data_IF_488108619480
#
_entry.id   IF_488108619480
#
_cell.length_a   1.000
_cell.length_b   1.000
_cell.length_c   1.000
_cell.angle_alpha   90.00
_cell.angle_beta   90.00
_cell.angle_gamma   90.00
#
_symmetry.space_group_name_H-M   'P 1'
#
loop_
_entity.id
_entity.type
_entity.pdbx_description
1 polymer ?
#
# COMPACT_ATOMS: atom_id res chain seq x y z
N UNK A 1 -42.07 3.30 0.53
CA UNK A 1 -42.52 4.14 -1.01
C UNK A 1 -40.84 3.76 -1.22
N UNK A 2 -40.42 3.85 -2.54
CA UNK A 2 -39.22 3.74 -3.10
C UNK A 2 -37.87 4.49 -2.67
N UNK A 3 -38.42 5.97 -2.29
CA UNK A 3 -37.95 7.41 -1.63
C UNK A 3 -36.88 6.75 -0.22
N UNK A 4 -38.06 6.28 0.69
CA UNK A 4 -37.22 5.28 2.04
C UNK A 4 -36.31 4.32 1.64
N UNK A 5 -36.54 3.65 0.82
CA UNK A 5 -35.66 2.29 0.23
C UNK A 5 -34.17 3.40 0.02
N UNK A 6 -34.20 4.59 -0.98
CA UNK A 6 -33.19 5.06 -1.71
C UNK A 6 -32.07 5.54 -0.29
N UNK A 7 -33.22 6.46 1.05
CA UNK A 7 -32.96 6.76 2.12
C UNK A 7 -32.09 6.10 2.58
N UNK A 8 -32.32 5.29 2.90
CA UNK A 8 -32.19 3.51 3.96
C UNK A 8 -30.77 3.57 3.34
N UNK A 9 -30.55 3.02 2.10
CA UNK A 9 -29.27 2.52 0.86
C UNK A 9 -28.44 3.85 1.31
N UNK A 10 -28.83 5.18 1.10
CA UNK A 10 -28.00 6.19 1.42
C UNK A 10 -26.96 6.31 2.61
N UNK A 11 -27.81 6.04 3.23
CA UNK A 11 -27.43 6.06 5.01
C UNK A 11 -26.21 5.29 5.30
N UNK A 12 -26.93 3.84 4.66
CA UNK A 12 -26.52 2.24 4.83
C UNK A 12 -24.46 2.62 4.16
N UNK A 13 -24.83 3.76 2.80
CA UNK A 13 -23.38 3.67 2.09
C UNK A 13 -22.15 4.53 3.02
N UNK A 14 -23.06 5.87 3.81
CA UNK A 14 -22.66 6.87 4.42
C UNK A 14 -21.98 6.33 5.51
N UNK A 15 -23.00 5.07 6.59
CA UNK A 15 -22.26 4.75 7.67
C UNK A 15 -20.82 3.28 7.29
N UNK A 16 -21.41 3.27 6.08
CA UNK A 16 -19.89 2.38 5.60
C UNK A 16 -18.49 3.07 5.34
N UNK A 17 -19.04 4.04 5.19
CA UNK A 17 -18.25 5.21 4.43
C UNK A 17 -17.03 5.57 5.77
N UNK A 18 -18.04 5.65 6.99
CA UNK A 18 -17.16 6.54 8.31
C UNK A 18 -16.78 5.30 8.96
N UNK A 19 -17.06 4.17 9.23
CA UNK A 19 -16.33 2.82 9.85
C UNK A 19 -15.19 2.37 9.29
N UNK A 20 -15.26 2.38 8.01
CA UNK A 20 -13.83 1.29 7.17
C UNK A 20 -12.78 2.12 7.92
N UNK A 21 -12.10 1.09 8.69
CA UNK A 21 -10.24 1.37 9.15
C UNK A 21 -9.71 1.21 7.45
N UNK A 22 -8.90 2.30 7.38
CA UNK A 22 -7.85 3.37 5.89
C UNK A 22 -7.08 1.74 5.68
N UNK A 23 -6.89 1.34 6.37
CA UNK A 23 -5.74 -0.32 6.56
C UNK A 23 -6.91 -1.88 6.79
N UNK A 24 -6.59 -2.66 5.41
CA UNK A 24 -7.19 -4.00 5.78
C UNK A 24 -5.80 -5.20 5.85
N UNK A 25 -5.67 -5.73 7.03
CA UNK A 25 -4.10 -6.63 6.65
C UNK A 25 -4.92 -7.82 5.96
N UNK A 26 -3.61 -8.74 5.45
CA UNK A 26 -3.79 -9.34 4.45
C UNK A 26 -2.86 -10.72 4.97
N UNK A 27 -3.21 -11.80 5.14
CA UNK A 27 -2.74 -12.94 5.01
C UNK A 27 -1.77 -13.95 4.22
N UNK A 28 -2.07 -13.63 2.87
CA UNK A 28 -1.26 -14.04 1.73
C UNK A 28 0.26 -15.01 1.65
N UNK A 29 0.17 -16.04 2.05
CA UNK A 29 1.21 -16.75 2.18
C UNK A 29 2.46 -16.76 1.02
N UNK A 30 3.24 -15.12 1.56
CA UNK A 30 4.52 -15.14 0.31
C UNK A 30 5.62 -16.20 0.51
N UNK A 31 6.57 -16.32 -0.33
CA UNK A 31 7.63 -16.71 0.44
C UNK A 31 8.88 -15.55 -0.18
N UNK A 32 9.26 -15.20 1.57
CA UNK A 32 9.98 -13.91 1.41
C UNK A 32 11.17 -13.81 0.85
N UNK A 33 11.87 -14.93 0.80
CA UNK A 33 13.34 -14.92 0.59
C UNK A 33 12.86 -14.93 -0.84
N UNK A 34 12.33 -15.34 -2.17
CA UNK A 34 12.30 -14.89 -3.19
C UNK A 34 12.03 -13.26 -3.85
N UNK A 35 11.46 -12.70 -2.96
CA UNK A 35 10.97 -11.35 -2.77
C UNK A 35 12.14 -10.70 -2.40
N UNK A 36 12.65 -11.09 -1.41
CA UNK A 36 14.36 -10.58 -1.23
C UNK A 36 14.97 -10.77 -2.09
N UNK A 37 15.38 -11.46 -2.59
CA UNK A 37 16.08 -12.01 -3.81
C UNK A 37 16.40 -11.01 -4.87
N UNK A 38 14.37 -10.74 -5.42
CA UNK A 38 13.95 -9.82 -6.31
C UNK A 38 13.96 -8.43 -5.95
N UNK A 39 14.18 -8.14 -4.28
CA UNK A 39 14.09 -6.64 -4.37
C UNK A 39 15.85 -6.65 -4.20
N UNK A 40 16.83 -7.28 -4.66
CA UNK A 40 17.78 -7.00 -4.23
C UNK A 40 18.56 -7.05 -5.86
N UNK A 41 17.97 -7.58 -6.54
CA UNK A 41 17.56 -7.89 -8.26
C UNK A 41 17.31 -6.17 -8.81
N UNK A 42 16.36 -5.72 -8.01
CA UNK A 42 15.33 -4.28 -8.41
C UNK A 42 16.12 -3.23 -8.32
N UNK A 43 16.85 -3.30 -7.06
CA UNK A 43 18.08 -2.20 -6.37
C UNK A 43 18.69 -1.48 -7.24
N UNK A 44 19.43 -2.32 -7.74
CA UNK A 44 20.57 -2.20 -8.74
C UNK A 44 20.02 -1.23 -9.97
N UNK A 45 18.70 -0.94 -10.08
CA UNK A 45 18.22 0.18 -10.96
C UNK A 45 17.08 1.07 -10.40
N UNK A 46 17.23 0.87 -8.93
CA UNK A 46 16.10 2.06 -8.16
C UNK A 46 16.80 3.47 -8.30
N UNK A 47 15.77 4.21 -8.47
CA UNK A 47 16.22 5.92 -8.11
C UNK A 47 15.48 6.26 -7.81
N UNK A 48 16.29 7.64 -7.31
CA UNK A 48 14.93 8.67 -6.09
C UNK A 48 14.07 8.29 -6.91
N UNK A 49 12.80 8.41 -5.77
CA UNK A 49 11.11 9.35 -6.31
C UNK A 49 11.26 10.80 -6.95
N UNK A 50 10.64 10.12 -8.22
CA UNK A 50 10.43 11.74 -8.71
C UNK A 50 8.62 11.73 -8.95
N UNK A 51 8.59 13.14 -8.36
CA UNK A 51 7.16 14.03 -8.40
C UNK A 51 7.38 14.27 -9.61
N UNK A 52 6.40 15.64 -9.75
CA UNK A 52 6.38 16.33 -11.04
C UNK A 52 7.11 18.04 -10.36
N UNK A 53 7.35 18.30 -11.90
CA UNK A 53 8.32 19.69 -11.71
C UNK A 53 9.65 19.59 -10.96
N UNK A 54 10.24 18.39 -10.88
CA UNK A 54 11.62 18.14 -10.98
C UNK A 54 11.96 17.71 -8.81
N UNK A 55 10.64 17.59 -8.86
CA UNK A 55 10.81 17.30 -7.35
C UNK A 55 11.35 15.90 -6.69
N UNK A 56 12.46 15.70 -6.24
CA UNK A 56 12.72 14.53 -6.17
C UNK A 56 13.01 14.35 -4.55
N UNK A 57 13.18 12.58 -3.82
CA UNK A 57 13.48 12.51 -3.07
C UNK A 57 14.13 11.05 -2.87
N UNK A 58 15.33 11.59 -2.47
CA UNK A 58 16.58 10.97 -2.46
C UNK A 58 16.86 9.98 -1.48
N UNK A 59 15.83 10.00 -0.53
CA UNK A 59 15.90 8.77 0.38
C UNK A 59 14.89 7.96 0.65
N UNK A 60 13.99 8.16 -0.83
CA UNK A 60 12.89 7.46 -0.85
C UNK A 60 13.02 6.33 -2.47
N UNK A 61 14.27 5.44 -2.40
CA UNK A 61 14.44 5.08 -3.98
C UNK A 61 13.19 4.03 -4.42
N UNK A 62 12.87 4.30 -5.62
CA UNK A 62 12.16 3.28 -6.48
C UNK A 62 12.46 2.15 -7.34
N UNK A 63 12.25 1.27 -7.34
CA UNK A 63 12.42 0.55 -8.75
C UNK A 63 11.27 0.18 -9.23
N UNK A 64 10.31 0.10 -10.65
CA UNK A 64 9.53 -1.02 -11.50
C UNK A 64 10.40 -2.43 -11.42
N UNK A 65 9.84 -3.12 -10.90
CA UNK A 65 10.09 -4.63 -11.12
C UNK A 65 8.96 -5.31 -11.29
N UNK A 66 8.53 -6.55 -12.59
CA UNK A 66 8.02 -7.38 -12.53
C UNK A 66 8.71 -8.84 -12.74
N UNK A 67 8.26 -9.81 -11.93
CA UNK A 67 8.61 -11.62 -11.94
C UNK A 67 7.17 -12.24 -12.73
N UNK A 68 7.54 -13.49 -12.84
CA UNK A 68 6.35 -15.00 -12.78
C UNK A 68 5.68 -14.95 -11.31
N UNK A 69 6.41 -14.62 -10.26
CA UNK A 69 5.89 -14.53 -8.90
C UNK A 69 5.32 -13.75 -8.51
N UNK A 70 5.51 -11.88 -8.69
CA UNK A 70 5.22 -11.08 -8.16
C UNK A 70 3.55 -11.20 -9.06
N UNK A 71 3.81 -11.57 -10.64
CA UNK A 71 2.45 -11.60 -11.20
C UNK A 71 1.58 -12.72 -10.37
N UNK A 72 2.15 -13.53 -9.81
CA UNK A 72 1.36 -14.50 -9.25
C UNK A 72 0.80 -14.04 -8.10
N UNK A 73 1.13 -13.11 -7.20
CA UNK A 73 1.22 -12.65 -6.04
C UNK A 73 -0.42 -11.65 -6.37
N UNK A 74 0.23 -10.84 -7.75
CA UNK A 74 -1.20 -10.22 -8.06
C UNK A 74 -2.51 -10.79 -8.22
N UNK A 75 -2.66 -11.41 -8.88
CA UNK A 75 -3.36 -12.86 -9.38
C UNK A 75 -4.30 -13.69 -8.25
N UNK A 76 -3.34 -13.80 -7.31
CA UNK A 76 -3.56 -14.87 -5.94
C UNK A 76 -4.87 -13.59 -5.50
N UNK A 77 -3.98 -12.60 -5.26
CA UNK A 77 -4.84 -11.43 -4.24
C UNK A 77 -5.93 -11.01 -5.19
N UNK A 78 -6.23 -11.09 -6.52
CA UNK A 78 -7.25 -10.21 -6.88
C UNK A 78 -7.30 -9.25 -7.28
N UNK A 79 -5.61 -8.74 -7.78
CA UNK A 79 -5.42 -7.00 -7.93
C UNK A 79 -5.02 -7.08 -9.22
N UNK A 80 -4.77 -5.69 -10.08
CA UNK A 80 -4.38 -4.98 -10.74
C UNK A 80 -3.74 -3.76 -10.43
N UNK A 81 -2.43 -4.05 -10.06
CA UNK A 81 -1.53 -3.13 -9.39
C UNK A 81 -0.27 -3.24 -10.29
N UNK A 82 0.12 -1.73 -10.39
CA UNK A 82 1.77 -1.77 -10.73
C UNK A 82 2.74 -1.83 -9.31
N UNK A 83 3.50 -3.27 -9.53
CA UNK A 83 4.23 -3.74 -8.94
C UNK A 83 5.53 -2.71 -9.20
N UNK A 84 6.26 -2.19 -7.60
CA UNK A 84 7.47 -1.11 -7.31
C UNK A 84 7.82 -1.97 -6.21
N UNK A 85 9.19 -2.55 -6.31
CA UNK A 85 10.14 -2.19 -4.59
C UNK A 85 10.25 -0.51 -4.22
N UNK A 86 10.07 0.00 -3.15
CA UNK A 86 10.48 0.50 -2.30
C UNK A 86 11.80 0.86 -1.15
N UNK A 87 12.35 1.48 -1.10
CA UNK A 87 13.69 1.40 -0.22
C UNK A 87 13.56 2.58 0.91
N UNK A 88 13.19 2.79 1.81
CA UNK A 88 13.11 4.33 2.28
C UNK A 88 14.77 3.73 3.15
N UNK A 89 15.64 5.01 3.05
CA UNK A 89 16.38 4.77 3.70
C UNK A 89 16.32 5.01 5.35
N UNK A 90 17.12 4.84 5.80
CA UNK A 90 17.27 4.35 7.30
C UNK A 90 17.12 6.35 8.19
N UNK A 91 16.48 6.38 9.13
CA UNK A 91 16.33 7.89 9.98
C UNK A 91 15.61 8.87 8.96
N UNK A 92 15.02 8.18 8.00
CA UNK A 92 14.10 9.15 6.99
C UNK A 92 12.64 8.71 7.08
N UNK A 93 12.60 10.20 6.94
CA UNK A 93 11.08 10.72 7.25
C UNK A 93 10.26 10.91 6.06
N UNK A 94 9.59 10.19 5.86
CA UNK A 94 8.42 10.44 4.57
C UNK A 94 7.27 11.07 5.05
N UNK A 95 7.05 12.66 4.84
CA UNK A 95 6.40 13.23 5.55
C UNK A 95 4.66 13.04 4.77
N UNK A 96 4.09 13.59 5.86
CA UNK A 96 2.68 13.49 5.77
C UNK A 96 2.43 14.04 4.14
N UNK A 97 1.60 13.10 3.62
CA UNK A 97 1.10 13.27 2.41
C UNK A 97 0.12 12.42 1.86
N UNK A 98 -0.89 12.66 0.44
CA UNK A 98 -1.75 11.49 0.20
C UNK A 98 -1.56 11.51 -1.12
N UNK A 99 -1.27 10.45 -1.66
CA UNK A 99 -0.70 9.42 -2.98
C UNK A 99 -1.57 10.18 -4.08
N UNK A 100 -1.08 11.41 -5.49
CA UNK A 100 -1.58 11.55 -6.13
C UNK A 100 -1.64 10.42 -7.12
N UNK A 101 -2.76 10.20 -8.14
CA UNK A 101 -3.07 9.50 -9.26
C UNK A 101 -2.87 7.87 -8.73
N UNK A 102 -2.97 7.74 -7.52
CA UNK A 102 -3.27 6.26 -6.89
C UNK A 102 -4.22 6.50 -5.73
N UNK A 103 -5.20 5.04 -6.07
CA UNK A 103 -6.28 5.27 -4.97
C UNK A 103 -5.84 4.60 -3.86
N UNK A 104 -5.52 3.33 -4.01
CA UNK A 104 -4.92 2.52 -3.08
C UNK A 104 -4.13 1.47 -3.57
N UNK A 105 -3.26 0.99 -2.29
CA UNK A 105 -2.65 -0.13 -2.58
C UNK A 105 -1.76 -0.80 -1.60
N UNK A 106 -1.79 -2.12 -2.48
CA UNK A 106 -0.72 -3.24 -1.50
C UNK A 106 0.56 -3.51 -1.05
N UNK A 107 0.67 -3.26 -0.04
CA UNK A 107 2.36 -3.09 0.72
C UNK A 107 2.40 -4.79 1.00
N UNK A 108 3.65 -5.07 0.90
CA UNK A 108 4.32 -6.24 1.18
C UNK A 108 5.55 -5.68 1.92
N UNK A 109 5.87 -5.84 3.35
CA UNK A 109 6.97 -5.01 4.33
C UNK A 109 7.99 -6.48 3.84
N UNK A 110 9.34 -6.52 3.73
CA UNK A 110 10.27 -7.28 3.70
C UNK A 110 11.29 -7.19 4.77
N UNK A 111 11.62 -6.02 5.35
CA UNK A 111 12.75 -5.45 6.19
C UNK A 111 11.81 -5.98 7.70
N UNK A 112 12.76 -6.94 8.50
CA UNK A 112 12.24 -7.06 9.61
C UNK A 112 12.08 -5.35 10.44
N UNK A 113 11.67 -6.51 11.74
CA UNK A 113 10.95 -5.08 12.95
C UNK A 113 10.43 -3.91 11.83
N UNK A 114 9.25 -3.90 10.96
CA UNK A 114 8.77 -3.04 10.74
C UNK A 114 7.82 -1.87 11.53
N UNK A 115 8.16 -0.26 10.79
CA UNK A 115 8.04 0.81 11.74
C UNK A 115 5.94 1.02 11.28
N UNK A 116 5.59 1.74 12.03
CA UNK A 116 3.80 1.91 11.52
C UNK A 116 4.29 2.90 10.54
N UNK A 117 2.81 2.76 9.92
CA UNK A 117 2.45 3.51 8.96
C UNK A 117 1.08 4.69 9.82
N UNK A 118 1.27 5.64 9.66
CA UNK A 118 0.56 6.98 10.52
C UNK A 118 -0.63 7.14 9.70
N UNK A 119 -1.41 6.72 9.66
CA UNK A 119 -2.63 7.35 8.89
C UNK A 119 -3.84 8.43 9.48
N UNK A 120 -3.64 9.45 9.27
CA UNK A 120 -4.45 10.58 9.70
C UNK A 120 -4.19 10.60 11.26
N UNK A 121 -3.06 10.30 11.71
CA UNK A 121 -2.91 10.78 13.38
C UNK A 121 -3.00 9.31 13.92
N UNK A 122 -2.79 8.33 13.32
CA UNK A 122 -3.62 6.81 14.13
C UNK A 122 -2.14 5.74 13.44
N UNK A 123 -1.27 5.49 14.41
CA UNK A 123 -0.22 4.42 13.81
C UNK A 123 -0.85 2.73 13.74
N UNK A 124 -0.48 2.34 12.29
CA UNK A 124 -1.10 0.81 11.92
C UNK A 124 0.34 -0.04 11.91
N UNK A 125 0.53 -1.11 12.50
CA UNK A 125 1.83 -2.16 12.23
C UNK A 125 0.56 -2.91 11.49
N UNK A 126 1.65 -3.36 10.39
CA UNK A 126 1.43 -4.83 9.36
C UNK A 126 2.57 -5.18 8.73
N UNK A 127 2.34 -6.07 8.64
CA UNK A 127 3.33 -7.27 7.40
C UNK A 127 2.72 -6.97 5.82
N UNK A 128 1.73 -7.05 5.43
CA UNK A 128 0.78 -6.84 4.30
C UNK A 128 -0.34 -6.29 4.55
N UNK A 129 -0.51 -5.23 3.85
CA UNK A 129 -1.83 -4.54 3.96
C UNK A 129 -2.50 -4.08 2.82
N UNK A 130 -3.70 -4.16 2.37
CA UNK A 130 -4.53 -3.19 1.81
C UNK A 130 -4.59 -1.45 2.53
N UNK A 131 -4.11 -0.43 1.90
CA UNK A 131 -3.81 0.91 2.43
C UNK A 131 -4.92 1.97 1.39
N UNK A 132 -5.82 2.89 2.09
CA UNK A 132 -6.22 3.45 1.25
C UNK A 132 -5.22 5.24 1.23
N UNK A 133 -4.81 5.23 0.20
CA UNK A 133 -3.73 5.75 -0.06
C UNK A 133 -4.28 7.67 -0.28
N UNK A 134 -5.85 7.77 -0.23
CA UNK A 134 -6.44 9.31 -0.10
C UNK A 134 -6.31 9.76 1.21
N UNK A 135 -6.02 8.69 2.01
CA UNK A 135 -6.23 9.14 3.33
C UNK A 135 -4.42 9.62 3.51
N UNK A 136 -4.23 10.66 4.22
CA UNK A 136 -2.93 11.59 4.83
C UNK A 136 -2.45 10.53 5.43
N UNK A 137 -1.08 10.36 4.90
CA UNK A 137 -0.06 9.55 5.59
C UNK A 137 1.10 9.00 5.47
N UNK A 138 1.91 8.94 6.38
CA UNK A 138 3.43 9.13 7.24
C UNK A 138 4.20 8.02 7.20
N UNK A 139 5.47 7.67 7.32
CA UNK A 139 6.30 6.97 7.79
C UNK A 139 7.29 7.64 8.37
N UNK A 140 7.77 7.23 9.27
CA UNK A 140 8.84 7.87 10.25
C UNK A 140 10.15 6.55 10.44
N UNK A 141 11.13 6.29 9.41
CA UNK A 141 11.95 5.22 9.64
C UNK A 141 13.02 5.34 10.55
N UNK A 142 13.10 4.01 11.13
CA UNK A 142 14.25 4.19 12.32
C UNK A 142 15.42 4.33 11.52
N UNK A 143 16.60 3.48 12.22
CA UNK A 143 17.92 2.96 11.98
C UNK A 143 18.28 2.02 11.12
N UNK A 144 17.17 1.56 10.38
CA UNK A 144 17.08 0.21 9.24
C UNK A 144 16.74 0.94 7.85
N UNK A 145 17.50 -0.12 6.62
CA UNK A 145 16.86 0.72 5.49
C UNK A 145 15.11 -0.57 5.98
N UNK A 146 14.07 0.33 5.16
CA UNK A 146 13.02 -0.37 5.42
C UNK A 146 12.78 -0.64 3.45
N UNK A 147 12.43 -2.30 3.43
CA UNK A 147 12.10 -2.25 1.98
C UNK A 147 10.30 -2.87 2.18
N UNK A 148 9.93 -2.58 1.19
CA UNK A 148 8.70 -2.78 0.58
C UNK A 148 8.48 -2.78 -0.89
N UNK A 149 7.84 -4.32 -1.31
CA UNK A 149 6.94 -4.61 -2.19
C UNK A 149 5.69 -3.77 -2.12
N UNK A 150 4.85 -2.86 -3.19
CA UNK A 150 4.18 -2.10 -3.22
C UNK A 150 3.43 -2.35 -4.69
N UNK A 151 2.20 -2.59 -4.62
CA UNK A 151 1.03 -2.37 -5.67
C UNK A 151 0.58 -1.56 -6.02
N UNK A 152 0.53 -0.44 -6.63
CA UNK A 152 -0.24 0.72 -6.77
C UNK A 152 -1.55 0.94 -7.83
N UNK A 153 -2.76 0.82 -7.20
CA UNK A 153 -3.95 0.65 -7.56
C UNK A 153 -4.25 2.23 -8.38
N UNK A 154 -4.43 2.42 -9.01
CA UNK A 154 -4.92 3.93 -9.91
C UNK A 154 -6.77 3.93 -10.17
N UNK A 155 -7.18 2.86 -10.20
CA UNK A 155 -8.46 2.98 -10.99
C UNK A 155 -9.39 2.40 -10.14
N UNK A 156 -9.01 1.81 -9.12
CA UNK A 156 -10.19 1.43 -8.07
C UNK A 156 -9.94 2.56 -6.57
N UNK A 157 -11.37 2.66 -6.10
CA UNK A 157 -11.16 3.12 -5.17
C UNK A 157 -10.76 2.09 -4.00
N UNK A 158 -10.30 2.42 -2.73
CA UNK A 158 -10.09 1.27 -1.64
C UNK A 158 -11.26 0.06 -0.95
N UNK A 159 -12.44 1.33 -1.16
CA UNK A 159 -13.53 0.21 -1.17
C UNK A 159 -13.77 -1.13 -1.56
N UNK A 160 -13.91 -0.22 -3.53
CA UNK A 160 -13.79 -1.36 -4.77
C UNK A 160 -13.06 -2.58 -4.35
N UNK A 161 -11.82 -2.04 -3.93
CA UNK A 161 -10.76 -3.12 -3.79
C UNK A 161 -10.95 -4.07 -3.06
N UNK A 162 -11.31 -3.12 -1.67
CA UNK A 162 -11.74 -4.03 -0.83
C UNK A 162 -12.72 -5.07 -0.36
N UNK A 163 -13.69 -5.08 -1.68
CA UNK A 163 -14.87 -5.84 -1.69
C UNK A 163 -14.16 -7.19 -2.49
N UNK A 164 -13.28 -6.76 -3.13
CA UNK A 164 -12.86 -8.12 -4.41
C UNK A 164 -11.65 -9.03 -3.87
N UNK A 165 -10.79 -7.70 -2.87
CA UNK A 165 -9.22 -8.50 -2.70
C UNK A 165 -9.14 -9.83 -1.72
N UNK A 166 -8.64 -10.95 -2.30
CA UNK A 166 -8.83 -12.56 -1.46
C UNK A 166 -7.57 -12.30 -0.42
N UNK A 167 -7.40 -12.81 0.54
CA UNK A 167 -6.44 -13.39 2.09
C UNK A 167 -6.86 -12.04 2.84
N UNK A 168 -7.45 -11.26 2.65
CA UNK A 168 -8.09 -10.35 3.85
C UNK A 168 -8.60 -10.87 5.20
N UNK A 169 -7.63 -10.39 6.48
CA UNK A 169 -7.95 -10.83 7.60
C UNK A 169 -9.39 -10.29 7.99
N UNK A 170 -10.06 -10.64 8.85
CA UNK A 170 -11.55 -10.72 9.39
C UNK A 170 -11.30 -10.17 10.64
N UNK A 171 -11.37 -8.58 10.92
CA UNK A 171 -11.23 -7.81 12.14
C UNK A 171 -11.93 -8.72 13.09
#
# INVERSE_FOLDING_TARGET
TPFHIFIQKLLYIFEINITMEPLIHLNYPINKDILLLESDEAKKTAKPWEGGNDYKIENWLVSYYKSDYITKIMNDLNINGKPRFFYQKENFHLMPHKDFGTQCGVNILLSDDPVPINIEGKEYYYTQALINLQKEHSVKNDNKERILLKFSIPDKTFEQVASEIKYAVSS
#
